data_IF_444878138596
#
_entry.id   IF_444878138596
#
_cell.length_a   1.000
_cell.length_b   1.000
_cell.length_c   1.000
_cell.angle_alpha   90.00
_cell.angle_beta   90.00
_cell.angle_gamma   90.00
#
_symmetry.space_group_name_H-M   'P 1'
#
loop_
_entity.id
_entity.type
_entity.pdbx_description
1 polymer ?
#
# COMPACT_ATOMS: atom_id res chain seq x y z
N UNK A 1 5.39 22.42 -13.47
CA UNK A 1 4.86 21.10 -12.80
C UNK A 1 3.51 21.22 -12.71
N UNK A 2 2.72 22.42 -12.20
CA UNK A 2 1.57 22.48 -11.88
C UNK A 2 0.23 21.95 -13.33
N UNK A 3 1.04 22.66 -14.07
CA UNK A 3 0.58 22.55 -15.49
C UNK A 3 0.53 20.96 -16.13
N UNK A 4 1.56 20.57 -15.65
CA UNK A 4 2.08 19.18 -16.08
C UNK A 4 1.47 18.62 -15.52
N UNK A 5 0.82 18.41 -14.03
CA UNK A 5 -0.11 17.28 -13.40
C UNK A 5 -1.37 17.63 -13.87
N UNK A 6 -1.85 19.03 -13.74
CA UNK A 6 -3.22 19.20 -14.30
C UNK A 6 -3.65 18.24 -15.81
N UNK A 7 -2.36 18.34 -16.75
CA UNK A 7 -2.51 17.64 -18.24
C UNK A 7 -2.43 16.02 -17.85
N UNK A 8 -1.85 15.42 -16.99
CA UNK A 8 -1.78 13.85 -16.71
C UNK A 8 -3.09 13.88 -16.15
N UNK A 9 -3.80 14.56 -15.35
CA UNK A 9 -5.42 14.20 -15.02
C UNK A 9 -6.45 14.29 -15.41
N UNK A 10 -6.17 15.35 -16.35
CA UNK A 10 -6.79 15.27 -17.56
C UNK A 10 -6.78 13.99 -18.38
N UNK A 11 -5.67 13.60 -18.75
CA UNK A 11 -5.63 12.72 -19.47
C UNK A 11 -6.42 11.24 -19.20
N UNK A 12 -6.04 10.94 -17.83
CA UNK A 12 -6.69 10.10 -16.95
C UNK A 12 -7.99 9.97 -17.13
N UNK A 13 -8.92 10.72 -17.01
CA UNK A 13 -9.88 11.47 -17.37
C UNK A 13 -10.93 10.81 -18.22
N UNK A 14 -10.15 11.47 -19.25
CA UNK A 14 -10.67 10.88 -20.89
C UNK A 14 -10.28 9.53 -20.91
N UNK A 15 -8.96 8.96 -20.36
CA UNK A 15 -9.23 7.56 -20.87
C UNK A 15 -10.37 6.54 -20.17
N UNK A 16 -10.82 7.63 -19.18
CA UNK A 16 -12.01 7.00 -18.20
C UNK A 16 -13.55 6.70 -19.16
N UNK A 17 -14.01 8.17 -19.46
CA UNK A 17 -14.89 8.38 -19.91
C UNK A 17 -15.05 7.97 -21.76
N UNK A 18 -14.12 8.33 -22.51
CA UNK A 18 -14.01 7.41 -23.73
C UNK A 18 -15.22 6.01 -24.23
N UNK A 19 -14.43 4.95 -23.16
CA UNK A 19 -14.53 3.60 -23.39
C UNK A 19 -15.93 3.19 -22.52
N UNK A 20 -16.40 4.59 -21.62
CA UNK A 20 -18.13 4.99 -21.15
C UNK A 20 -18.83 5.30 -22.62
N UNK A 21 -18.70 5.89 -23.42
CA UNK A 21 -19.20 6.60 -24.42
C UNK A 21 -19.82 5.92 -25.56
N UNK A 22 -18.49 4.80 -25.76
CA UNK A 22 -18.55 3.71 -26.77
C UNK A 22 -19.16 2.73 -26.55
N UNK A 23 -19.46 2.55 -25.33
CA UNK A 23 -19.55 1.49 -24.62
C UNK A 23 -21.32 1.46 -24.71
N UNK A 24 -22.22 1.23 -26.12
CA UNK A 24 -23.36 1.03 -25.65
C UNK A 24 -24.54 -0.11 -25.28
N UNK A 25 -23.56 -0.83 -24.51
CA UNK A 25 -24.15 -2.38 -24.37
C UNK A 25 -24.35 -2.63 -22.50
N UNK A 26 -23.93 -1.17 -21.91
CA UNK A 26 -24.47 -1.17 -21.10
C UNK A 26 -25.80 -0.83 -19.80
N UNK A 27 -26.54 -0.18 -20.64
CA UNK A 27 -28.03 0.53 -20.51
C UNK A 27 -28.73 -0.82 -20.50
N UNK A 28 -28.63 -2.11 -20.95
CA UNK A 28 -29.66 -2.77 -21.44
C UNK A 28 -29.36 -4.36 -21.33
N UNK A 29 -28.50 -4.52 -20.65
CA UNK A 29 -28.41 -6.44 -20.11
C UNK A 29 -28.93 -6.21 -18.40
N UNK A 30 -29.72 -6.80 -18.66
CA UNK A 30 -30.60 -7.21 -17.31
C UNK A 30 -29.63 -8.00 -16.16
N UNK A 31 -29.09 -9.27 -17.11
CA UNK A 31 -28.00 -10.08 -16.53
C UNK A 31 -26.82 -9.91 -16.45
N UNK A 32 -26.45 -8.46 -16.42
CA UNK A 32 -25.31 -7.91 -16.01
C UNK A 32 -25.64 -7.85 -14.74
N UNK A 33 -26.69 -7.24 -14.15
CA UNK A 33 -26.76 -6.95 -12.80
C UNK A 33 -26.90 -7.83 -11.30
N UNK A 34 -27.02 -8.91 -12.13
CA UNK A 34 -27.57 -10.04 -11.58
C UNK A 34 -25.96 -11.06 -11.12
N UNK A 35 -25.83 -11.41 -10.10
CA UNK A 35 -25.07 -12.67 -9.90
C UNK A 35 -24.97 -13.65 -10.55
N UNK A 36 -23.86 -13.31 -11.36
CA UNK A 36 -23.53 -14.70 -12.60
C UNK A 36 -23.52 -16.41 -11.95
N UNK A 37 -24.35 -17.29 -12.85
CA UNK A 37 -25.24 -18.18 -12.38
C UNK A 37 -24.76 -19.45 -12.07
N UNK A 38 -23.92 -19.46 -10.97
CA UNK A 38 -22.93 -20.45 -9.70
C UNK A 38 -23.95 -19.77 -8.92
N UNK A 39 -25.17 -20.06 -8.43
CA UNK A 39 -26.05 -19.44 -7.84
C UNK A 39 -25.79 -20.05 -6.24
N UNK A 40 -25.89 -18.67 -5.52
CA UNK A 40 -25.73 -18.83 -4.46
C UNK A 40 -25.93 -17.31 -3.52
N UNK A 41 -26.93 -16.67 -3.09
CA UNK A 41 -26.95 -15.71 -2.35
C UNK A 41 -26.09 -16.09 -1.18
N UNK A 42 -25.00 -15.52 -0.93
CA UNK A 42 -24.75 -15.39 0.25
C UNK A 42 -25.74 -14.94 1.11
N UNK A 43 -26.49 -15.84 2.39
CA UNK A 43 -26.74 -15.72 3.62
C UNK A 43 -25.09 -15.94 4.38
N UNK A 44 -24.54 -15.22 4.29
CA UNK A 44 -23.12 -15.77 4.63
C UNK A 44 -22.96 -14.85 5.43
N UNK A 45 -22.55 -15.17 6.66
CA UNK A 45 -22.11 -14.36 7.65
C UNK A 45 -21.20 -12.77 7.09
N UNK A 46 -21.90 -11.70 7.67
CA UNK A 46 -21.62 -10.55 7.16
C UNK A 46 -19.78 -10.54 7.92
N UNK A 47 -19.39 -11.24 8.14
CA UNK A 47 -18.30 -11.90 9.13
C UNK A 47 -17.27 -12.59 7.77
N UNK A 48 -16.38 -12.13 6.91
CA UNK A 48 -15.84 -12.64 6.13
C UNK A 48 -14.26 -13.30 7.31
N UNK A 49 -14.29 -14.69 7.34
CA UNK A 49 -13.31 -14.15 8.46
C UNK A 49 -11.56 -13.64 8.11
N UNK A 50 -11.23 -13.13 8.56
CA UNK A 50 -10.04 -12.21 8.51
C UNK A 50 -8.77 -12.90 8.90
N UNK A 51 -7.91 -12.72 7.45
CA UNK A 51 -6.54 -13.39 7.86
C UNK A 51 -5.18 -12.84 8.89
N UNK A 52 -5.40 -13.36 10.00
CA UNK A 52 -4.56 -12.30 11.08
C UNK A 52 -3.30 -11.86 10.51
N UNK A 53 -2.69 -13.11 8.78
CA UNK A 53 -1.36 -12.43 8.81
C UNK A 53 -1.66 -11.13 8.26
N UNK A 54 -2.57 -10.51 7.51
CA UNK A 54 -2.71 -9.70 6.01
C UNK A 54 -2.84 -8.64 7.44
N UNK A 55 -3.11 -8.46 8.52
CA UNK A 55 -3.20 -7.44 9.94
C UNK A 55 -1.53 -7.37 10.21
N UNK A 56 -1.29 -8.56 10.45
CA UNK A 56 0.70 -8.42 10.96
C UNK A 56 1.25 -7.68 10.31
N UNK A 57 1.12 -7.60 8.88
CA UNK A 57 1.84 -7.23 7.69
C UNK A 57 1.86 -5.72 7.82
N UNK A 58 0.00 -5.43 8.07
CA UNK A 58 -0.22 -4.13 8.26
C UNK A 58 0.71 -3.21 9.35
N UNK A 59 0.27 -3.64 10.32
CA UNK A 59 1.02 -2.95 11.34
C UNK A 59 2.69 -2.92 11.48
N UNK A 60 3.06 -4.02 10.64
CA UNK A 60 5.00 -3.94 10.61
C UNK A 60 4.74 -2.71 9.91
N UNK A 61 3.93 -3.16 8.66
CA UNK A 61 4.52 -1.61 7.61
C UNK A 61 4.65 -0.39 8.17
N UNK A 62 3.50 -0.23 9.03
CA UNK A 62 3.06 1.52 9.65
C UNK A 62 4.72 1.57 10.52
N UNK A 63 4.94 0.91 11.24
CA UNK A 63 6.22 1.13 12.53
C UNK A 63 7.38 1.25 11.32
N UNK A 64 7.89 0.53 10.04
CA UNK A 64 8.59 0.78 9.42
C UNK A 64 8.46 1.82 8.49
N UNK A 65 7.50 2.32 8.38
CA UNK A 65 7.22 3.73 7.46
C UNK A 65 7.67 5.13 8.56
N UNK A 66 7.03 4.85 10.00
CA UNK A 66 7.70 5.86 11.01
C UNK A 66 9.26 6.04 10.96
N UNK A 67 9.65 4.94 11.33
CA UNK A 67 11.20 4.69 10.94
C UNK A 67 11.69 5.30 8.91
N UNK A 68 11.04 5.04 8.47
CA UNK A 68 12.08 5.41 7.20
C UNK A 68 12.22 7.09 7.05
N UNK A 69 10.68 7.55 8.02
CA UNK A 69 10.61 8.82 7.81
C UNK A 69 11.46 9.39 8.57
N UNK A 70 11.98 8.68 9.84
CA UNK A 70 12.89 9.32 11.09
C UNK A 70 14.40 9.37 10.21
N UNK A 71 14.41 8.13 9.38
CA UNK A 71 15.53 8.26 8.12
C UNK A 71 16.08 9.40 6.81
N UNK A 72 14.80 9.87 6.14
CA UNK A 72 14.78 10.42 5.78
C UNK A 72 15.65 12.18 5.68
N UNK A 73 15.85 12.83 7.32
CA UNK A 73 16.63 14.39 6.77
C UNK A 73 18.19 13.55 6.87
N UNK A 74 18.70 12.98 6.78
CA UNK A 74 20.22 12.25 6.55
C UNK A 74 20.75 12.86 5.50
N UNK A 75 20.29 12.86 4.49
CA UNK A 75 21.07 14.13 3.74
C UNK A 75 20.81 15.40 3.53
N UNK A 76 20.43 15.24 4.36
CA UNK A 76 20.19 17.45 5.24
C UNK A 76 20.90 17.53 5.95
N UNK A 77 21.60 16.68 6.91
CA UNK A 77 22.61 16.81 7.87
C UNK A 77 23.71 17.10 7.45
N UNK A 78 24.58 18.34 8.57
CA UNK A 78 26.07 18.51 8.12
C UNK A 78 27.20 17.27 8.81
N UNK A 79 27.38 16.24 7.33
CA UNK A 79 28.19 15.44 8.19
C UNK A 79 30.09 15.59 8.71
N UNK A 80 30.09 17.31 8.57
CA UNK A 80 31.27 17.42 9.06
C UNK A 80 31.23 17.02 11.19
N UNK A 81 29.69 17.33 11.90
CA UNK A 81 30.19 17.01 13.11
C UNK A 81 29.70 15.81 13.37
N UNK A 82 30.51 15.28 14.02
CA UNK A 82 30.86 13.76 14.94
C UNK A 82 29.49 13.44 15.00
N UNK A 83 29.31 14.52 15.93
CA UNK A 83 27.67 13.87 16.90
C UNK A 83 26.52 13.40 15.83
N UNK A 84 26.30 14.13 15.01
CA UNK A 84 25.40 13.79 13.48
C UNK A 84 25.64 12.37 13.07
N UNK A 85 27.01 12.24 12.82
CA UNK A 85 27.43 10.75 12.30
C UNK A 85 26.95 9.86 13.21
N UNK A 86 27.06 9.81 14.55
CA UNK A 86 26.86 8.96 15.47
C UNK A 86 25.51 8.79 15.79
N UNK A 87 24.70 9.35 15.33
CA UNK A 87 23.77 9.74 15.81
C UNK A 87 22.49 9.22 13.72
N UNK A 88 23.32 8.97 12.77
CA UNK A 88 23.15 8.85 11.98
C UNK A 88 23.14 7.03 11.64
N UNK A 89 24.36 6.64 12.87
CA UNK A 89 24.69 5.39 12.52
C UNK A 89 24.18 4.64 13.45
N UNK A 90 23.72 5.42 13.93
CA UNK A 90 22.76 4.38 15.88
C UNK A 90 21.28 4.30 15.10
N UNK A 91 20.51 5.15 13.97
CA UNK A 91 19.36 5.07 13.59
C UNK A 91 19.64 4.19 12.53
N UNK A 92 19.90 4.09 12.00
CA UNK A 92 20.39 2.58 10.48
C UNK A 92 20.52 1.17 11.14
N UNK A 93 21.21 1.39 12.28
CA UNK A 93 21.50 -0.25 13.12
C UNK A 93 20.46 -0.21 14.08
N UNK A 94 19.06 0.68 14.74
CA UNK A 94 17.81 0.37 14.69
C UNK A 94 17.14 -0.66 13.91
N UNK A 95 17.44 0.35 12.87
CA UNK A 95 16.61 0.03 11.86
C UNK A 95 16.70 -1.45 11.04
N UNK A 96 17.96 -2.04 10.70
CA UNK A 96 18.51 -3.51 10.62
C UNK A 96 18.25 -4.41 11.63
N UNK A 97 18.40 -4.07 13.44
CA UNK A 97 18.08 -4.58 14.32
C UNK A 97 15.95 -5.11 14.26
N UNK A 98 15.66 -4.01 14.08
CA UNK A 98 14.22 -4.35 13.91
C UNK A 98 13.64 -5.47 13.11
N UNK A 99 14.16 -5.31 11.70
CA UNK A 99 14.02 -6.26 10.64
C UNK A 99 14.50 -7.78 10.75
N UNK A 100 15.74 -7.44 11.50
CA UNK A 100 16.51 -8.97 12.00
C UNK A 100 15.33 -9.77 13.13
N UNK A 101 15.15 -9.16 13.86
CA UNK A 101 13.88 -9.48 14.93
C UNK A 101 12.63 -10.00 14.02
N UNK A 102 12.11 -9.22 13.50
CA UNK A 102 10.93 -9.73 12.59
C UNK A 102 11.17 -10.69 11.73
N UNK A 103 12.03 -10.84 10.92
CA UNK A 103 12.78 -12.09 10.53
C UNK A 103 12.46 -13.17 10.91
N UNK A 104 13.57 -12.88 12.31
CA UNK A 104 13.45 -14.45 13.31
C UNK A 104 12.00 -14.99 13.65
N UNK A 105 11.42 -13.61 14.02
CA UNK A 105 10.16 -14.42 14.14
C UNK A 105 8.81 -15.25 13.26
N UNK A 106 9.07 -15.06 12.54
CA UNK A 106 8.92 -15.32 11.14
C UNK A 106 7.93 -14.80 10.79
N UNK A 107 7.19 -13.49 11.15
CA UNK A 107 5.98 -12.73 11.06
C UNK A 107 6.02 -12.19 9.19
N UNK A 108 7.12 -12.01 9.05
CA UNK A 108 6.74 -12.02 7.29
C UNK A 108 7.40 -13.56 6.58
N UNK A 109 6.62 -14.70 7.24
CA UNK A 109 6.68 -15.69 6.10
C UNK A 109 5.01 -16.17 5.83
N UNK A 110 5.04 -16.05 4.37
CA UNK A 110 3.95 -16.22 3.71
C UNK A 110 3.22 -17.80 4.17
N UNK A 111 4.24 -18.55 4.39
CA UNK A 111 4.06 -19.90 4.03
C UNK A 111 3.90 -20.89 4.69
N UNK A 112 3.07 -21.60 5.72
CA UNK A 112 2.73 -22.29 6.25
C UNK A 112 1.62 -23.29 5.89
#
# INVERSE_FOLDING_TARGET
MLITMMMLCMLSYMLYIIPMFFNKKLLFMKNKLTLFECGFDMMSNTRIPFSIHFFKICLIFIIFDIEVIMILPIPMMNYSNWMYMWIMYMMIIIFILSLLIEWQQNALSWYK
#
